data_IF_405895238731
#
_entry.id   IF_405895238731
#
_cell.length_a   1.000
_cell.length_b   1.000
_cell.length_c   1.000
_cell.angle_alpha   90.00
_cell.angle_beta   90.00
_cell.angle_gamma   90.00
#
_symmetry.space_group_name_H-M   'P 1'
#
loop_
_entity.id
_entity.type
_entity.pdbx_description
1 polymer ?
#
# COMPACT_ATOMS: atom_id res chain seq x y z
N UNK A 1 41.83 19.13 -10.31
CA UNK A 1 40.64 19.01 -10.02
C UNK A 1 40.40 18.01 -8.59
N UNK A 2 40.92 18.94 -7.37
CA UNK A 2 40.65 17.86 -6.09
C UNK A 2 40.80 19.39 -5.32
N UNK A 3 39.87 20.12 -5.02
CA UNK A 3 39.59 21.16 -4.14
C UNK A 3 38.15 21.29 -3.48
N UNK A 4 37.39 20.59 -3.70
CA UNK A 4 35.95 20.55 -3.65
C UNK A 4 35.48 19.96 -2.55
N UNK A 5 36.62 18.55 -1.79
CA UNK A 5 36.17 17.58 -0.65
C UNK A 5 36.58 18.26 0.83
N UNK A 6 37.85 18.79 1.11
CA UNK A 6 38.07 18.81 1.94
C UNK A 6 36.97 20.39 3.40
N UNK A 7 36.20 21.00 1.85
CA UNK A 7 35.33 21.80 2.74
C UNK A 7 34.31 21.75 3.68
N UNK A 8 33.79 20.21 3.29
CA UNK A 8 32.52 19.96 4.00
C UNK A 8 32.88 19.11 5.01
N UNK A 9 34.07 18.33 5.32
CA UNK A 9 34.06 17.92 6.16
C UNK A 9 34.52 18.22 7.32
N UNK A 10 34.85 19.96 7.46
CA UNK A 10 35.33 20.24 8.43
C UNK A 10 34.02 21.02 8.89
N UNK A 11 33.31 21.24 8.30
CA UNK A 11 31.68 22.14 9.01
C UNK A 11 30.91 20.92 9.25
N UNK A 12 30.86 19.64 8.74
CA UNK A 12 29.95 18.40 9.27
C UNK A 12 30.88 18.33 10.95
N UNK A 13 31.97 18.27 11.32
CA UNK A 13 32.50 17.76 12.30
C UNK A 13 32.17 18.87 14.01
N UNK A 14 31.78 20.00 13.64
CA UNK A 14 31.24 20.82 14.57
C UNK A 14 29.68 20.28 14.81
N UNK A 15 29.31 20.73 13.74
CA UNK A 15 27.45 19.84 13.72
C UNK A 15 27.26 18.85 14.32
N UNK A 16 28.25 17.44 13.87
CA UNK A 16 28.03 16.54 14.86
C UNK A 16 28.59 16.63 16.21
N UNK A 17 29.92 16.98 16.37
CA UNK A 17 29.74 17.46 17.84
C UNK A 17 28.63 18.19 18.82
N UNK A 18 28.11 19.21 18.20
CA UNK A 18 26.62 19.98 18.77
C UNK A 18 25.65 18.62 19.09
N UNK A 19 25.41 17.66 18.06
CA UNK A 19 24.75 16.61 18.32
C UNK A 19 24.81 16.15 19.48
N UNK A 20 25.97 15.55 19.46
CA UNK A 20 26.65 14.75 20.53
C UNK A 20 26.83 15.48 21.90
N UNK A 21 26.60 16.63 22.33
CA UNK A 21 26.63 17.26 22.88
C UNK A 21 25.02 17.54 23.37
N UNK A 22 24.49 17.69 22.89
CA UNK A 22 22.52 17.94 22.91
C UNK A 22 22.37 16.11 23.68
N UNK A 23 23.01 15.23 22.54
CA UNK A 23 22.37 13.72 23.65
C UNK A 23 22.80 13.40 24.94
N UNK A 24 24.10 13.44 24.76
CA UNK A 24 24.67 13.33 26.05
C UNK A 24 24.00 14.18 26.88
N UNK A 25 23.67 15.48 27.11
CA UNK A 25 22.89 16.10 28.03
C UNK A 25 21.48 15.98 28.27
N UNK A 26 20.61 15.24 27.34
CA UNK A 26 19.01 15.16 27.31
C UNK A 26 19.23 13.32 27.61
N UNK A 27 20.00 12.82 27.44
CA UNK A 27 19.82 10.97 27.87
C UNK A 27 21.12 10.79 28.97
N UNK A 28 22.31 11.49 29.20
CA UNK A 28 22.61 11.25 30.06
C UNK A 28 24.13 10.05 29.66
N UNK A 29 23.78 9.73 28.44
CA UNK A 29 24.75 8.72 27.43
C UNK A 29 25.36 8.99 26.69
N UNK A 30 26.33 8.62 26.17
CA UNK A 30 27.90 8.80 25.38
C UNK A 30 27.23 8.43 23.77
N UNK A 31 26.13 7.62 23.47
CA UNK A 31 25.49 7.19 22.16
C UNK A 31 24.56 6.37 22.30
N UNK A 32 24.02 6.47 21.14
CA UNK A 32 22.42 5.34 21.44
C UNK A 32 22.91 3.95 21.32
N UNK A 33 22.34 3.09 22.08
CA UNK A 33 22.56 2.15 22.82
C UNK A 33 21.50 0.95 22.10
N UNK A 34 20.17 1.42 21.72
CA UNK A 34 19.35 0.64 21.18
C UNK A 34 18.92 1.07 19.64
N UNK A 35 17.71 0.72 18.65
CA UNK A 35 17.37 0.73 17.46
C UNK A 35 17.10 2.14 17.31
N UNK A 36 15.68 2.29 18.49
CA UNK A 36 14.78 3.35 18.75
C UNK A 36 15.82 5.04 18.88
N UNK A 37 17.23 4.79 19.89
CA UNK A 37 17.92 5.83 19.96
C UNK A 37 18.99 6.06 18.81
N UNK A 38 18.79 5.40 17.84
CA UNK A 38 19.58 5.32 17.07
C UNK A 38 19.04 6.07 15.78
N UNK A 39 17.85 5.68 15.95
CA UNK A 39 16.77 6.69 14.70
C UNK A 39 16.77 7.74 15.31
N UNK A 40 16.58 8.26 16.71
CA UNK A 40 16.47 9.34 16.87
C UNK A 40 18.13 10.44 16.71
N UNK A 41 18.90 9.55 16.88
CA UNK A 41 20.07 10.43 16.84
C UNK A 41 21.05 10.86 15.19
N UNK A 42 20.11 9.79 14.59
CA UNK A 42 20.29 9.65 13.30
C UNK A 42 19.11 10.80 12.90
N UNK A 43 18.10 10.83 13.31
CA UNK A 43 17.40 12.30 12.80
C UNK A 43 18.25 13.17 13.63
N UNK A 44 18.81 13.47 14.48
CA UNK A 44 19.09 14.94 14.70
C UNK A 44 20.14 14.99 13.62
N UNK A 45 21.07 14.27 13.63
CA UNK A 45 21.96 14.96 12.44
C UNK A 45 21.41 15.02 11.43
N UNK A 46 20.80 14.48 10.53
CA UNK A 46 19.70 15.03 9.38
C UNK A 46 19.11 16.41 9.61
N UNK A 47 18.51 16.81 10.78
CA UNK A 47 18.11 18.12 10.85
C UNK A 47 19.36 19.24 11.04
N UNK A 48 20.28 19.16 11.06
CA UNK A 48 21.29 20.10 11.41
C UNK A 48 22.59 20.29 9.84
N UNK A 49 21.95 18.88 9.25
CA UNK A 49 22.50 19.16 7.72
C UNK A 49 21.53 19.91 6.93
N UNK A 50 20.49 19.42 7.25
CA UNK A 50 19.36 19.98 6.50
C UNK A 50 19.40 21.47 6.64
N UNK A 51 19.55 21.88 7.80
CA UNK A 51 19.58 24.08 8.06
C UNK A 51 21.30 24.55 7.59
N UNK A 52 21.17 24.31 6.69
CA UNK A 52 22.28 25.87 6.23
C UNK A 52 22.77 26.87 6.88
N UNK A 53 21.64 27.51 6.94
CA UNK A 53 21.65 29.10 7.80
C UNK A 53 21.81 29.15 9.27
N UNK A 54 20.90 28.05 9.63
CA UNK A 54 21.30 28.15 11.50
C UNK A 54 22.61 28.55 12.26
N UNK A 55 22.25 28.88 13.19
CA UNK A 55 23.30 29.26 14.04
C UNK A 55 23.69 27.90 15.22
N UNK A 56 24.49 28.30 16.05
CA UNK A 56 24.83 26.91 17.06
C UNK A 56 23.82 26.96 17.81
N UNK A 57 22.84 28.61 18.73
CA UNK A 57 21.28 29.01 19.65
C UNK A 57 20.54 27.98 18.64
N UNK A 58 20.46 28.18 17.53
CA UNK A 58 19.32 27.92 16.55
C UNK A 58 19.08 26.33 16.34
N UNK A 59 20.02 25.48 15.88
CA UNK A 59 20.06 24.36 16.04
C UNK A 59 20.28 23.64 17.46
N UNK A 60 20.79 24.11 18.76
CA UNK A 60 20.86 23.54 20.10
C UNK A 60 19.28 23.76 20.35
N UNK A 61 18.00 25.17 19.80
CA UNK A 61 16.72 25.17 20.87
C UNK A 61 16.27 23.69 19.59
N UNK A 62 16.54 23.99 18.06
CA UNK A 62 15.39 22.58 17.69
C UNK A 62 15.67 21.39 17.84
N UNK A 63 17.54 20.80 18.06
CA UNK A 63 17.84 19.82 18.77
C UNK A 63 16.91 19.33 19.70
N UNK A 64 17.28 20.34 21.11
CA UNK A 64 16.19 19.89 22.11
C UNK A 64 14.95 20.14 22.22
N UNK A 65 14.43 20.51 21.04
CA UNK A 65 13.25 20.43 20.76
C UNK A 65 12.57 19.05 20.29
N UNK A 66 13.19 18.45 19.12
CA UNK A 66 13.27 17.08 18.72
C UNK A 66 13.46 15.94 19.58
N UNK A 67 14.56 16.15 20.59
CA UNK A 67 14.52 15.40 21.63
C UNK A 67 13.55 15.41 22.68
N UNK A 68 12.78 16.22 22.87
CA UNK A 68 11.90 16.14 24.01
C UNK A 68 10.89 15.90 23.51
N UNK A 69 10.43 15.82 22.10
CA UNK A 69 8.92 15.16 21.53
C UNK A 69 9.10 13.76 21.21
N UNK A 70 10.12 13.58 21.08
CA UNK A 70 10.44 12.16 20.91
C UNK A 70 11.03 11.10 22.27
N UNK A 71 11.61 11.66 23.32
CA UNK A 71 11.90 11.27 24.55
C UNK A 71 10.82 10.08 25.21
N UNK A 72 9.36 10.90 25.53
CA UNK A 72 8.64 10.00 25.65
C UNK A 72 8.14 8.43 25.25
N UNK A 73 8.42 8.44 23.93
CA UNK A 73 8.45 7.15 23.02
C UNK A 73 9.82 6.36 23.43
N UNK A 74 10.68 6.56 23.53
CA UNK A 74 12.06 6.15 23.32
C UNK A 74 11.92 5.24 25.67
N UNK A 75 10.89 5.41 25.94
CA UNK A 75 10.67 5.02 27.84
C UNK A 75 10.18 3.28 26.82
N UNK A 76 11.40 2.67 28.05
CA UNK A 76 10.82 0.87 27.51
C UNK A 76 9.77 0.71 28.32
N UNK A 77 8.99 1.29 28.76
CA UNK A 77 7.57 1.27 29.48
C UNK A 77 6.57 1.35 28.17
N UNK A 78 6.85 1.98 27.28
CA UNK A 78 5.90 2.81 26.34
C UNK A 78 5.07 1.68 25.49
N UNK A 79 4.11 1.65 25.45
CA UNK A 79 3.30 0.29 24.59
C UNK A 79 2.20 0.35 24.26
N UNK A 80 1.66 -0.97 23.93
CA UNK A 80 0.38 -1.05 23.63
C UNK A 80 -0.54 -0.56 23.88
N UNK A 81 -0.59 -0.29 25.61
CA UNK A 81 -1.98 0.26 26.65
C UNK A 81 -1.37 1.59 26.58
N UNK A 82 0.02 2.68 26.59
CA UNK A 82 -0.47 4.08 25.90
C UNK A 82 -0.61 4.64 25.05
N UNK A 83 -0.79 3.87 24.28
CA UNK A 83 -1.31 3.91 22.59
C UNK A 83 -2.49 3.70 22.45
N UNK A 84 -2.97 2.64 22.96
CA UNK A 84 -4.27 2.54 23.21
C UNK A 84 -4.95 3.55 24.15
N UNK A 85 -4.38 4.31 25.47
CA UNK A 85 -5.14 5.09 26.01
C UNK A 85 -5.37 6.37 25.69
N UNK A 86 -4.21 6.36 24.88
CA UNK A 86 -4.38 8.34 23.71
C UNK A 86 -5.73 7.69 22.83
N UNK A 87 -5.74 6.98 21.94
CA UNK A 87 -6.54 6.53 21.07
C UNK A 87 -7.98 6.84 22.09
N UNK A 88 -8.26 5.88 23.20
CA UNK A 88 -9.40 6.33 23.67
C UNK A 88 -10.09 6.85 24.25
N UNK A 89 -8.56 7.18 24.66
CA UNK A 89 -9.37 8.70 24.98
C UNK A 89 -10.06 9.80 24.00
N UNK A 90 -9.77 10.13 23.13
CA UNK A 90 -10.36 10.85 21.63
C UNK A 90 -11.47 10.56 21.60
N UNK A 91 -11.57 9.06 21.51
CA UNK A 91 -13.36 8.37 21.71
C UNK A 91 -13.85 9.11 22.33
N UNK A 92 -13.43 9.02 23.64
CA UNK A 92 -13.68 9.39 24.91
C UNK A 92 -14.26 10.72 25.41
N UNK A 93 -13.71 11.72 24.65
CA UNK A 93 -13.74 13.18 24.21
C UNK A 93 -14.64 13.19 23.14
N UNK A 94 -15.28 12.40 22.11
CA UNK A 94 -15.93 12.50 20.90
C UNK A 94 -17.24 12.49 21.44
N UNK A 95 -17.71 10.98 22.23
CA UNK A 95 -18.79 10.53 22.77
C UNK A 95 -19.18 11.85 23.76
N UNK A 96 -18.37 12.59 24.98
CA UNK A 96 -18.58 13.44 26.04
C UNK A 96 -19.11 14.56 24.61
N UNK A 97 -18.07 14.90 23.61
CA UNK A 97 -18.67 16.46 23.03
C UNK A 97 -20.32 16.24 22.21
N UNK A 98 -20.49 14.76 22.04
CA UNK A 98 -21.51 14.51 20.69
C UNK A 98 -22.88 14.62 21.93
N UNK A 99 -22.37 14.28 23.24
CA UNK A 99 -23.72 14.40 24.53
C UNK A 99 -23.98 15.72 24.49
N UNK A 100 -23.40 16.63 24.26
CA UNK A 100 -23.60 17.85 24.12
C UNK A 100 -24.37 18.83 23.40
N UNK A 101 -25.88 18.95 23.82
CA UNK A 101 -26.51 20.48 23.13
C UNK A 101 -25.38 21.51 22.33
N UNK A 102 -26.16 21.30 21.01
CA UNK A 102 -25.27 22.44 19.94
C UNK A 102 -25.74 24.21 20.82
N UNK A 103 -26.83 24.01 21.57
CA UNK A 103 -27.09 25.01 22.07
C UNK A 103 -25.83 25.94 22.87
N UNK A 104 -25.43 24.96 23.94
CA UNK A 104 -24.66 25.03 24.89
C UNK A 104 -23.43 26.19 23.63
N UNK A 105 -23.17 25.56 22.59
CA UNK A 105 -21.93 26.25 21.95
C UNK A 105 -22.00 27.73 21.12
N UNK A 106 -23.29 27.86 21.08
CA UNK A 106 -24.21 28.59 20.27
C UNK A 106 -24.87 30.00 21.05
N UNK A 107 -25.24 29.71 22.05
CA UNK A 107 -25.32 30.86 22.93
C UNK A 107 -24.36 31.74 23.54
N UNK A 108 -22.95 31.20 23.77
CA UNK A 108 -22.13 32.41 24.18
C UNK A 108 -21.51 33.20 22.98
N UNK A 109 -21.96 32.82 21.72
CA UNK A 109 -21.48 33.49 20.79
C UNK A 109 -22.52 34.99 20.85
N UNK A 110 -23.55 34.87 20.92
CA UNK A 110 -24.54 35.74 21.48
C UNK A 110 -24.25 37.01 22.49
N UNK A 111 -23.23 36.44 23.20
CA UNK A 111 -23.06 37.20 24.53
C UNK A 111 -22.03 38.31 24.20
N UNK A 112 -22.69 39.86 24.94
CA UNK A 112 -22.23 40.90 24.96
C UNK A 112 -20.91 41.44 25.23
N UNK A 113 -20.11 40.01 25.60
CA UNK A 113 -18.63 40.05 26.22
C UNK A 113 -17.87 38.43 25.88
N UNK A 114 -16.87 39.23 24.85
CA UNK A 114 -16.06 38.21 24.89
C UNK A 114 -15.45 36.81 25.84
N UNK A 115 -15.23 35.84 25.46
CA UNK A 115 -14.96 34.38 26.69
C UNK A 115 -13.88 35.14 26.89
N UNK A 116 -13.49 34.12 28.38
CA UNK A 116 -11.78 34.62 28.52
C UNK A 116 -11.40 34.13 27.72
N UNK A 117 -10.28 34.68 27.61
CA UNK A 117 -8.75 34.39 26.90
C UNK A 117 -8.46 32.40 26.57
N UNK A 118 -8.63 32.22 27.69
CA UNK A 118 -8.05 30.58 28.15
C UNK A 118 -9.14 29.73 27.09
N UNK A 119 -10.46 30.03 26.80
CA UNK A 119 -11.28 29.36 25.80
C UNK A 119 -11.02 29.86 24.35
N UNK A 120 -10.35 31.12 23.84
CA UNK A 120 -10.04 31.98 22.72
C UNK A 120 -9.02 30.96 22.33
N UNK A 121 -8.00 30.39 23.48
CA UNK A 121 -7.19 29.61 23.25
C UNK A 121 -7.19 28.55 22.61
N UNK A 122 -8.26 27.69 23.44
CA UNK A 122 -9.03 26.17 23.04
C UNK A 122 -9.80 26.33 21.26
N UNK A 123 -10.15 27.32 21.16
CA UNK A 123 -10.95 27.62 19.84
C UNK A 123 -9.95 27.74 18.75
N UNK A 124 -8.53 28.72 19.17
CA UNK A 124 -7.80 28.88 18.03
C UNK A 124 -7.05 27.35 18.13
N UNK A 125 -6.68 26.58 19.00
CA UNK A 125 -5.94 25.19 19.16
C UNK A 125 -7.30 24.52 17.79
N UNK A 126 -8.39 24.79 17.96
CA UNK A 126 -9.29 23.36 17.04
C UNK A 126 -9.33 23.76 16.22
N UNK A 127 -9.36 25.59 15.57
CA UNK A 127 -8.85 26.13 14.39
C UNK A 127 -7.76 25.36 13.72
N UNK A 128 -6.70 25.52 14.37
CA UNK A 128 -5.37 25.08 13.92
C UNK A 128 -5.29 23.01 13.66
N UNK A 129 -5.99 22.88 14.68
CA UNK A 129 -6.25 21.02 13.93
C UNK A 129 -7.31 20.83 13.02
N UNK A 130 -7.78 21.78 12.12
CA UNK A 130 -8.40 21.73 11.21
C UNK A 130 -7.68 22.12 9.98
N UNK A 131 -6.44 22.52 10.16
CA UNK A 131 -5.74 23.60 8.99
C UNK A 131 -6.31 24.95 8.65
N UNK A 132 -7.43 25.57 9.30
CA UNK A 132 -7.99 27.00 9.20
C UNK A 132 -7.10 27.93 9.32
N UNK A 133 -6.60 28.71 7.81
CA UNK A 133 -6.12 29.87 7.87
C UNK A 133 -5.88 30.98 8.58
N UNK A 134 -5.27 31.19 10.02
CA UNK A 134 -5.56 32.24 10.62
C UNK A 134 -4.36 33.75 10.14
N UNK A 135 -4.98 34.68 10.64
CA UNK A 135 -4.34 35.79 10.23
C UNK A 135 -3.12 35.88 11.40
N UNK A 136 -2.30 36.15 11.12
CA UNK A 136 -0.83 36.51 12.07
C UNK A 136 -1.19 37.49 13.32
N UNK A 137 -1.95 38.59 13.20
CA UNK A 137 -2.28 39.67 13.98
C UNK A 137 -3.69 39.48 14.22
N UNK A 138 -4.84 38.65 15.03
CA UNK A 138 -6.12 38.38 15.41
C UNK A 138 -6.10 38.46 16.34
N UNK A 139 -7.22 39.72 17.23
CA UNK A 139 -7.92 39.95 17.96
C UNK A 139 -8.38 38.44 18.97
N UNK A 140 -8.89 38.80 19.93
CA UNK A 140 -9.38 37.70 20.48
C UNK A 140 -11.03 37.73 20.45
N UNK A 141 -11.45 39.16 20.22
CA UNK A 141 -12.88 39.12 19.38
C UNK A 141 -13.00 38.94 18.46
N UNK A 142 -12.22 39.25 17.32
CA UNK A 142 -12.50 38.72 15.95
C UNK A 142 -11.87 37.03 15.92
N UNK A 143 -11.22 36.60 16.63
CA UNK A 143 -11.30 34.99 17.15
C UNK A 143 -12.50 34.63 17.27
N UNK A 144 -13.25 34.62 18.22
CA UNK A 144 -14.56 34.16 18.87
C UNK A 144 -15.42 34.96 17.71
N UNK A 145 -15.84 35.84 17.25
CA UNK A 145 -16.61 36.33 16.77
C UNK A 145 -16.55 36.19 15.26
N UNK A 146 -15.88 36.19 14.49
CA UNK A 146 -15.39 35.97 12.96
C UNK A 146 -15.18 34.93 12.94
N UNK A 147 -13.71 34.13 13.39
CA UNK A 147 -13.17 32.88 12.72
C UNK A 147 -14.03 31.68 13.24
N UNK A 148 -14.53 31.79 14.80
CA UNK A 148 -14.67 30.46 15.31
C UNK A 148 -16.53 30.42 15.15
N UNK A 149 -17.16 31.77 15.01
CA UNK A 149 -18.26 31.86 15.02
C UNK A 149 -18.76 31.41 13.57
N UNK A 150 -18.13 31.92 12.04
CA UNK A 150 -18.49 31.41 10.74
C UNK A 150 -17.88 29.69 11.11
N UNK A 151 -17.20 28.90 11.62
CA UNK A 151 -16.83 27.57 11.38
C UNK A 151 -17.82 26.92 12.08
N UNK A 152 -18.25 27.53 13.59
CA UNK A 152 -18.95 26.98 14.08
C UNK A 152 -20.60 26.59 13.54
N UNK A 153 -20.96 27.61 12.91
CA UNK A 153 -22.12 27.84 12.51
C UNK A 153 -22.34 26.77 11.43
N UNK A 154 -21.17 26.78 10.31
CA UNK A 154 -20.93 26.11 9.39
C UNK A 154 -20.94 24.80 9.38
N UNK A 155 -20.13 24.13 10.63
CA UNK A 155 -19.66 23.03 10.97
C UNK A 155 -20.48 22.20 12.27
N UNK A 156 -21.31 22.94 12.74
CA UNK A 156 -21.86 22.45 13.73
C UNK A 156 -23.61 22.62 13.58
N UNK A 157 -23.68 24.03 13.27
CA UNK A 157 -25.23 24.75 13.47
C UNK A 157 -25.91 23.72 11.91
N UNK A 158 -24.83 23.93 10.68
CA UNK A 158 -26.03 23.23 9.74
C UNK A 158 -25.86 21.78 9.29
N UNK A 159 -25.63 20.92 10.61
CA UNK A 159 -25.53 19.32 10.67
C UNK A 159 -26.67 19.23 11.77
N UNK A 160 -27.68 18.41 11.28
CA UNK A 160 -28.73 18.40 11.95
C UNK A 160 -28.28 17.45 13.52
N UNK A 161 -27.36 16.57 13.25
CA UNK A 161 -26.77 15.91 14.86
C UNK A 161 -25.75 16.85 15.74
N UNK A 162 -25.42 17.87 14.67
CA UNK A 162 -24.11 18.35 15.51
C UNK A 162 -22.80 18.60 15.12
N UNK A 163 -22.35 17.59 16.20
CA UNK A 163 -21.17 17.09 16.51
C UNK A 163 -20.50 16.00 15.49
N UNK A 164 -21.71 15.52 15.22
CA UNK A 164 -21.56 14.11 13.80
C UNK A 164 -21.04 14.37 12.58
N UNK A 165 -20.23 15.57 12.21
CA UNK A 165 -19.52 16.39 11.43
C UNK A 165 -18.09 15.72 11.88
N UNK A 166 -17.37 16.33 13.04
CA UNK A 166 -16.52 15.50 13.26
C UNK A 166 -16.28 14.06 13.32
N UNK A 167 -17.14 13.46 13.69
CA UNK A 167 -16.87 11.55 13.68
C UNK A 167 -16.50 11.38 12.16
N UNK A 168 -16.41 12.66 11.23
CA UNK A 168 -16.22 11.98 9.74
C UNK A 168 -15.24 12.96 9.09
N UNK A 169 -14.59 13.39 10.16
CA UNK A 169 -13.92 14.54 9.64
C UNK A 169 -12.55 14.84 10.74
N UNK A 170 -11.15 13.84 10.21
CA UNK A 170 -10.04 13.29 11.27
C UNK A 170 -9.30 14.93 10.76
N UNK A 171 -9.20 15.49 12.55
CA UNK A 171 -7.98 16.84 12.32
C UNK A 171 -6.76 16.40 11.50
N UNK A 172 -6.28 17.10 10.45
CA UNK A 172 -5.63 16.92 9.24
C UNK A 172 -4.43 18.06 9.87
N UNK A 173 -4.45 18.83 10.62
CA UNK A 173 -3.13 19.98 10.73
C UNK A 173 -2.42 19.67 12.12
N UNK A 174 -0.95 19.14 11.94
CA UNK A 174 0.16 19.15 12.69
C UNK A 174 0.72 20.48 12.37
N UNK A 175 0.45 21.58 13.84
CA UNK A 175 1.64 22.66 14.45
C UNK A 175 2.67 23.51 13.31
N UNK A 176 2.20 24.96 13.52
CA UNK A 176 3.39 25.87 13.39
C UNK A 176 3.29 26.23 15.11
N UNK A 177 2.70 25.65 16.05
CA UNK A 177 2.78 26.05 17.45
C UNK A 177 2.66 24.48 18.64
N UNK A 178 3.46 23.93 18.75
CA UNK A 178 2.93 22.25 19.52
C UNK A 178 2.77 22.93 21.16
N UNK A 179 3.31 24.15 21.78
CA UNK A 179 2.89 24.61 22.85
C UNK A 179 1.85 25.10 22.91
N UNK A 180 0.95 25.99 22.33
CA UNK A 180 -0.33 26.17 22.83
C UNK A 180 -1.62 25.58 22.86
N UNK A 181 -1.00 23.97 22.38
CA UNK A 181 -2.12 22.69 22.76
C UNK A 181 -1.81 21.74 24.15
N UNK A 182 -0.21 22.29 24.84
CA UNK A 182 -0.19 21.35 26.16
C UNK A 182 -1.22 21.66 27.18
N UNK A 183 -1.82 20.27 28.10
CA UNK A 183 -2.79 20.01 28.92
C UNK A 183 -2.16 21.09 29.82
N UNK A 184 -1.18 21.55 30.46
CA UNK A 184 -0.74 22.92 31.33
C UNK A 184 -1.18 23.75 31.06
N UNK A 185 -0.94 24.23 29.72
CA UNK A 185 -1.84 25.78 29.48
C UNK A 185 -3.36 26.05 28.92
N UNK A 186 -3.97 24.57 28.57
CA UNK A 186 -5.49 24.52 28.70
C UNK A 186 -6.54 24.16 30.53
N UNK A 187 -5.52 23.74 31.37
CA UNK A 187 -6.28 23.21 32.46
C UNK A 187 -5.97 24.01 33.65
N UNK A 188 -6.09 25.31 34.32
CA UNK A 188 -6.33 25.91 35.19
C UNK A 188 -6.59 27.40 35.08
N UNK A 189 -7.87 27.18 34.65
CA UNK A 189 -8.86 28.22 34.64
C UNK A 189 -10.31 28.32 35.28
N UNK A 190 -10.92 28.86 35.93
CA UNK A 190 -12.30 28.71 36.70
C UNK A 190 -13.53 28.82 35.98
N UNK A 191 -13.02 29.70 34.62
CA UNK A 191 -14.15 30.01 33.46
C UNK A 191 -14.67 29.12 33.07
N UNK A 192 -14.11 27.40 33.15
CA UNK A 192 -14.91 26.18 32.94
C UNK A 192 -16.06 26.05 33.72
N UNK A 193 -16.43 26.35 34.60
CA UNK A 193 -17.59 26.33 35.51
C UNK A 193 -18.83 26.86 34.85
N UNK A 194 -18.73 28.09 33.99
CA UNK A 194 -19.48 28.72 33.36
C UNK A 194 -19.75 28.38 31.76
N UNK A 195 -18.86 27.72 31.48
CA UNK A 195 -18.95 26.78 29.78
C UNK A 195 -18.80 25.39 29.80
N UNK A 196 -19.05 24.19 30.12
CA UNK A 196 -18.48 23.07 30.06
C UNK A 196 -18.52 22.70 28.71
N UNK A 197 -19.61 22.92 28.23
CA UNK A 197 -19.82 22.49 26.90
C UNK A 197 -18.11 22.60 26.51
N UNK A 198 -17.43 24.21 26.27
CA UNK A 198 -15.89 24.29 25.71
C UNK A 198 -14.90 23.62 26.78
N UNK A 199 -15.31 23.39 27.89
CA UNK A 199 -14.28 22.67 28.80
C UNK A 199 -14.41 21.04 27.89
N UNK A 200 -15.67 19.91 27.66
CA UNK A 200 -15.45 19.19 26.77
C UNK A 200 -14.54 19.24 25.24
N UNK A 201 -14.59 20.74 24.36
CA UNK A 201 -13.70 20.58 23.33
C UNK A 201 -12.45 21.00 23.83
N UNK A 202 -12.00 21.63 25.03
CA UNK A 202 -10.60 22.02 25.24
C UNK A 202 -9.85 20.18 25.59
N UNK A 203 -10.97 19.33 26.29
CA UNK A 203 -10.13 17.85 26.29
C UNK A 203 -10.27 17.01 25.10
N UNK A 204 -10.94 17.37 24.24
CA UNK A 204 -10.89 16.59 23.26
C UNK A 204 -9.85 17.53 22.61
N UNK A 205 -9.38 18.34 22.26
CA UNK A 205 -8.54 19.19 21.59
C UNK A 205 -7.30 18.84 21.93
N UNK A 206 -6.97 18.52 23.24
CA UNK A 206 -5.78 17.96 23.95
C UNK A 206 -5.45 16.64 23.71
N UNK A 207 -6.76 15.91 23.50
CA UNK A 207 -6.53 14.36 23.38
C UNK A 207 -6.20 14.20 21.91
N UNK A 208 -6.51 15.34 20.74
CA UNK A 208 -6.25 15.39 19.94
C UNK A 208 -4.95 15.78 19.20
N UNK A 209 -4.45 16.38 19.57
CA UNK A 209 -3.00 16.84 19.92
C UNK A 209 -1.72 15.66 20.29
N UNK A 210 -2.64 14.68 21.49
CA UNK A 210 -1.22 14.06 22.05
C UNK A 210 -1.53 13.02 21.13
N UNK A 211 -2.78 12.79 20.41
CA UNK A 211 -2.75 11.60 19.33
C UNK A 211 -2.17 11.81 18.12
N UNK A 212 -2.05 13.10 17.95
CA UNK A 212 -1.33 13.49 16.31
C UNK A 212 0.10 13.62 16.80
N UNK A 213 0.42 14.37 18.06
CA UNK A 213 1.82 14.14 18.48
C UNK A 213 2.61 12.63 18.60
N UNK A 214 1.65 11.61 19.38
CA UNK A 214 1.88 10.37 18.89
C UNK A 214 2.37 9.97 17.22
N UNK A 215 1.42 9.96 16.54
CA UNK A 215 1.42 9.03 15.14
C UNK A 215 2.74 10.25 14.23
N UNK A 216 3.21 11.33 14.42
CA UNK A 216 4.46 11.89 14.49
C UNK A 216 5.15 11.96 14.80
N UNK A 217 5.65 11.26 16.04
CA UNK A 217 6.82 10.95 16.66
C UNK A 217 7.13 9.42 16.98
N UNK A 218 6.04 9.14 16.99
CA UNK A 218 5.81 7.37 17.31
C UNK A 218 7.00 6.59 16.29
N UNK A 219 8.33 6.04 16.04
CA UNK A 219 8.81 5.58 15.22
C UNK A 219 8.90 4.25 15.04
N UNK A 220 9.08 3.48 14.20
CA UNK A 220 8.86 1.86 13.52
C UNK A 220 9.64 1.13 14.25
N UNK A 221 10.60 1.65 14.67
CA UNK A 221 11.88 0.45 15.33
C UNK A 221 11.34 -0.06 16.75
N UNK A 222 10.12 0.67 17.81
CA UNK A 222 10.14 0.88 19.43
C UNK A 222 8.38 -0.41 19.00
N UNK A 223 8.56 -1.15 20.38
CA UNK A 223 7.71 -2.23 20.46
C UNK A 223 6.22 -2.51 20.26
N UNK A 224 5.63 -1.04 20.50
CA UNK A 224 4.58 -0.44 20.11
C UNK A 224 3.90 -0.15 19.17
N UNK A 225 5.04 -0.29 18.09
CA UNK A 225 4.55 0.71 16.77
C UNK A 225 3.63 -0.24 16.05
N UNK A 226 3.54 -1.34 15.78
CA UNK A 226 2.95 -2.33 15.35
C UNK A 226 1.39 -2.26 15.84
N UNK A 227 1.38 -1.92 16.97
CA UNK A 227 0.13 -1.84 17.71
C UNK A 227 -0.40 -0.45 17.46
N UNK A 228 0.52 0.40 17.44
CA UNK A 228 -0.12 1.96 17.08
C UNK A 228 -1.06 1.57 15.78
N UNK A 229 0.69 1.49 14.85
CA UNK A 229 -0.45 1.37 13.00
C UNK A 229 -1.71 0.31 13.43
N UNK A 230 -1.62 -0.79 13.94
CA UNK A 230 -2.89 -1.59 14.06
C UNK A 230 -4.71 -0.79 14.73
N UNK A 231 -4.27 0.53 15.60
CA UNK A 231 -4.94 1.05 16.26
C UNK A 231 -5.69 2.10 14.94
N UNK A 232 -4.47 3.31 14.83
CA UNK A 232 -5.00 3.78 13.80
C UNK A 232 -5.22 3.80 12.54
N UNK A 233 -4.75 2.68 11.85
CA UNK A 233 -5.48 2.45 10.66
C UNK A 233 -6.90 2.04 10.57
N UNK A 234 -7.37 2.77 9.65
CA UNK A 234 -9.21 3.39 9.69
C UNK A 234 -10.05 1.58 9.39
N UNK A 235 -10.87 1.40 10.37
CA UNK A 235 -11.71 0.58 10.45
C UNK A 235 -11.56 -0.08 8.60
N UNK A 236 -11.56 -1.37 8.35
CA UNK A 236 -12.65 -1.51 7.05
C UNK A 236 -13.83 -1.41 7.10
N UNK A 237 -14.22 0.19 6.17
CA UNK A 237 -15.39 0.25 5.98
C UNK A 237 -16.79 -0.92 5.32
N UNK A 238 -17.63 -1.06 5.97
CA UNK A 238 -18.68 -2.31 5.53
C UNK A 238 -19.60 -1.85 4.32
N UNK A 239 -19.95 -2.84 3.65
CA UNK A 239 -20.30 -2.61 1.90
C UNK A 239 -21.34 -1.21 1.89
N UNK A 240 -22.06 -0.82 2.87
CA UNK A 240 -23.09 0.07 2.97
C UNK A 240 -22.39 1.51 3.39
N UNK A 241 -21.03 1.66 3.40
CA UNK A 241 -20.34 2.51 3.72
C UNK A 241 -19.10 3.04 2.60
N UNK A 242 -18.69 2.22 1.79
CA UNK A 242 -17.85 2.51 0.62
C UNK A 242 -18.26 3.32 -0.44
N UNK A 243 -17.50 4.07 -0.52
CA UNK A 243 -17.20 4.83 -1.66
C UNK A 243 -17.00 4.42 -2.82
N UNK A 244 -16.08 3.16 -2.41
CA UNK A 244 -15.98 2.78 -4.16
C UNK A 244 -16.03 1.37 -4.22
N UNK A 245 -16.29 0.80 -5.19
CA UNK A 245 -16.64 -0.35 -5.59
C UNK A 245 -16.28 -1.04 -6.93
N UNK A 246 -15.50 -2.05 -6.90
CA UNK A 246 -14.65 -2.80 -7.56
C UNK A 246 -15.60 -3.49 -8.24
N UNK A 247 -15.50 -3.78 -10.00
CA UNK A 247 -16.55 -4.16 -10.85
C UNK A 247 -15.99 -5.04 -11.48
N UNK A 248 -16.10 -5.72 -12.13
CA UNK A 248 -15.64 -6.40 -13.45
C UNK A 248 -16.97 -6.84 -14.36
N UNK A 249 -16.04 -6.32 -15.55
CA UNK A 249 -17.26 -6.58 -16.81
C UNK A 249 -17.38 -7.79 -17.36
N UNK A 250 -17.88 -7.98 -18.07
CA UNK A 250 -18.25 -9.52 -18.66
C UNK A 250 -17.03 -10.27 -19.33
N UNK A 251 -16.53 -9.43 -20.13
CA UNK A 251 -15.41 -10.09 -20.44
C UNK A 251 -14.01 -9.96 -19.54
N UNK A 252 -14.44 -10.03 -18.33
CA UNK A 252 -13.39 -9.64 -17.14
C UNK A 252 -12.06 -8.72 -16.96
N UNK A 253 -13.03 -7.25 -17.38
CA UNK A 253 -12.09 -6.09 -17.28
C UNK A 253 -12.64 -5.78 -15.85
N UNK A 254 -11.55 -5.32 -15.41
CA UNK A 254 -11.55 -4.48 -13.80
C UNK A 254 -12.25 -3.15 -14.37
N UNK A 255 -13.00 -2.67 -13.26
CA UNK A 255 -13.33 -1.19 -13.24
C UNK A 255 -13.65 -0.68 -11.70
N UNK A 256 -13.17 0.72 -11.30
CA UNK A 256 -13.78 1.14 -10.25
C UNK A 256 -14.64 2.27 -10.17
N UNK A 257 -15.52 1.83 -9.47
CA UNK A 257 -16.99 2.77 -8.88
C UNK A 257 -17.00 3.83 -8.02
N UNK A 258 -17.22 5.10 -8.23
CA UNK A 258 -17.14 6.00 -7.04
C UNK A 258 -18.58 6.06 -6.61
N UNK A 259 -19.01 5.99 -5.66
CA UNK A 259 -20.47 6.68 -5.34
C UNK A 259 -20.58 8.18 -5.36
N UNK A 260 -19.99 8.52 -4.40
CA UNK A 260 -20.20 9.43 -4.47
C UNK A 260 -20.22 10.67 -5.58
N UNK A 261 -18.95 10.80 -6.43
CA UNK A 261 -18.95 10.95 -7.69
C UNK A 261 -19.10 10.61 -8.92
N UNK A 262 -20.40 9.73 -8.42
CA UNK A 262 -21.41 8.94 -9.51
C UNK A 262 -20.09 8.57 -10.66
N UNK A 263 -18.66 8.35 -11.16
CA UNK A 263 -17.63 8.10 -11.61
C UNK A 263 -17.22 6.97 -11.69
N UNK A 264 -16.45 6.45 -12.67
CA UNK A 264 -15.66 4.80 -13.16
C UNK A 264 -14.38 5.61 -13.79
N UNK A 265 -13.59 4.58 -13.02
CA UNK A 265 -12.03 4.74 -13.13
C UNK A 265 -11.66 3.32 -13.55
N UNK A 266 -10.76 2.99 -14.18
CA UNK A 266 -9.76 1.93 -14.48
C UNK A 266 -8.37 1.57 -13.77
N UNK A 267 -8.33 2.42 -13.08
CA UNK A 267 -7.32 2.57 -12.27
C UNK A 267 -7.45 2.51 -11.13
N UNK A 268 -6.61 1.34 -10.28
CA UNK A 268 -7.40 1.51 -8.42
C UNK A 268 -6.97 2.52 -7.86
N UNK A 269 -7.96 3.12 -6.99
CA UNK A 269 -8.11 5.03 -6.84
C UNK A 269 -6.95 4.33 -5.45
N UNK A 270 -6.26 5.36 -5.34
CA UNK A 270 -5.57 5.54 -3.87
C UNK A 270 -6.04 5.02 -3.04
N UNK A 271 -7.15 5.79 -2.56
CA UNK A 271 -8.46 5.79 -1.57
C UNK A 271 -9.06 4.17 -1.23
N UNK A 272 -8.87 3.48 -2.40
CA UNK A 272 -9.49 2.25 -2.71
C UNK A 272 -9.48 1.31 -1.23
N UNK A 273 -10.75 0.82 -0.49
CA UNK A 273 -10.89 0.01 0.61
C UNK A 273 -12.10 -0.84 0.26
N UNK A 274 -12.44 -0.52 -0.87
CA UNK A 274 -13.63 -2.24 -1.07
C UNK A 274 -12.85 -3.49 -1.61
N UNK A 275 -11.60 -3.91 -1.39
CA UNK A 275 -10.63 -4.82 -1.79
C UNK A 275 -11.55 -6.10 -1.24
N UNK A 276 -12.79 -6.35 -0.28
CA UNK A 276 -12.99 -7.49 0.73
C UNK A 276 -14.50 -7.29 0.30
N UNK A 277 -14.93 -6.42 -0.44
CA UNK A 277 -16.41 -6.50 -0.84
C UNK A 277 -16.33 -7.50 -1.93
N UNK A 278 -16.60 -8.42 -2.21
CA UNK A 278 -16.50 -9.25 -3.87
C UNK A 278 -18.12 -8.41 -4.30
N UNK A 279 -17.57 -8.47 -5.69
CA UNK A 279 -19.11 -8.11 -6.76
C UNK A 279 -20.19 -8.69 -6.25
N UNK A 280 -20.39 -9.47 -5.67
CA UNK A 280 -21.79 -10.69 -5.99
C UNK A 280 -22.32 -9.90 -4.04
N UNK A 281 -21.36 -9.08 -3.65
CA UNK A 281 -21.91 -8.52 -2.51
C UNK A 281 -22.25 -6.71 -2.26
N UNK A 282 -21.73 -6.46 -3.74
CA UNK A 282 -22.53 -5.09 -3.76
C UNK A 282 -23.75 -4.54 -3.75
N UNK A 283 -24.33 -3.93 -2.88
CA UNK A 283 -26.21 -3.42 -3.04
C UNK A 283 -27.10 -3.69 -4.34
N UNK A 284 -27.92 -3.73 -4.39
CA UNK A 284 -28.94 -3.76 -5.69
C UNK A 284 -28.83 -2.10 -6.51
N UNK A 285 -29.19 -0.98 -5.16
CA UNK A 285 -28.85 0.52 -5.56
C UNK A 285 -27.83 0.84 -6.05
N UNK A 286 -26.65 0.22 -5.66
CA UNK A 286 -25.36 0.99 -6.03
C UNK A 286 -25.56 0.49 -7.44
N UNK A 287 -25.74 -1.30 -7.56
CA UNK A 287 -25.51 -1.88 -9.03
C UNK A 287 -25.99 -1.07 -9.94
N UNK A 288 -27.46 -0.55 -10.04
CA UNK A 288 -28.61 -0.17 -10.71
C UNK A 288 -27.36 1.51 -10.93
N UNK A 289 -27.04 2.15 -9.90
CA UNK A 289 -26.26 3.43 -10.29
C UNK A 289 -25.33 3.36 -11.46
N UNK A 290 -24.35 1.87 -10.87
CA UNK A 290 -23.41 1.66 -11.86
C UNK A 290 -23.70 1.72 -13.65
N UNK A 291 -25.21 0.64 -13.34
CA UNK A 291 -25.25 0.84 -14.85
C UNK A 291 -25.85 1.73 -15.50
N UNK A 292 -26.47 3.02 -14.69
CA UNK A 292 -27.38 3.62 -15.38
C UNK A 292 -25.56 4.91 -15.58
N UNK A 293 -24.68 4.99 -15.35
CA UNK A 293 -23.72 5.60 -15.52
C UNK A 293 -22.51 5.21 -16.26
N UNK A 294 -22.53 3.79 -16.64
CA UNK A 294 -22.64 3.14 -17.71
C UNK A 294 -23.40 3.37 -18.94
N UNK A 295 -24.61 3.39 -18.98
CA UNK A 295 -25.00 3.54 -19.81
C UNK A 295 -25.38 5.36 -20.26
N UNK A 296 -25.14 5.84 -19.41
CA UNK A 296 -24.70 7.60 -19.65
C UNK A 296 -23.25 7.92 -20.34
N UNK A 297 -22.35 7.32 -19.60
CA UNK A 297 -21.48 7.40 -20.49
C UNK A 297 -20.97 6.52 -21.55
N UNK A 298 -21.10 7.17 -22.76
CA UNK A 298 -20.70 6.15 -23.95
C UNK A 298 -19.09 6.32 -24.32
N UNK A 299 -18.45 6.93 -23.64
CA UNK A 299 -17.26 7.15 -24.02
C UNK A 299 -16.37 6.15 -22.75
N UNK A 300 -16.66 5.60 -21.30
CA UNK A 300 -16.09 4.57 -20.67
C UNK A 300 -16.55 3.16 -20.90
N UNK A 301 -17.63 2.99 -22.00
CA UNK A 301 -18.46 1.74 -22.32
C UNK A 301 -17.27 1.58 -23.90
N UNK A 302 -17.59 2.27 -24.41
CA UNK A 302 -15.89 2.05 -25.51
C UNK A 302 -14.95 1.78 -24.94
N UNK A 303 -14.20 2.32 -24.54
CA UNK A 303 -12.80 2.03 -23.36
C UNK A 303 -12.65 0.48 -22.86
N UNK A 304 -14.20 0.39 -21.77
CA UNK A 304 -14.35 -1.03 -21.49
C UNK A 304 -14.20 -2.10 -22.56
N UNK A 305 -15.17 -1.52 -23.76
CA UNK A 305 -15.13 -2.81 -24.30
C UNK A 305 -13.54 -2.71 -25.62
N UNK A 306 -13.03 -2.07 -25.38
CA UNK A 306 -11.82 -1.81 -26.12
C UNK A 306 -10.39 -2.60 -25.10
N UNK A 307 -10.78 -2.71 -24.30
CA UNK A 307 -10.09 -3.64 -23.26
C UNK A 307 -10.42 -4.82 -22.98
N UNK A 308 -11.39 -4.99 -22.55
CA UNK A 308 -12.44 -6.12 -23.39
C UNK A 308 -11.57 -7.22 -23.92
N UNK A 309 -11.58 -6.74 -25.16
CA UNK A 309 -11.20 -7.15 -27.11
C UNK A 309 -9.94 -7.65 -26.44
N UNK A 310 -8.73 -6.96 -25.52
CA UNK A 310 -7.55 -6.61 -25.90
C UNK A 310 -7.31 -7.77 -24.99
N UNK A 311 -8.08 -8.22 -23.73
CA UNK A 311 -7.66 -9.03 -23.07
C UNK A 311 -8.11 -10.47 -23.37
N UNK A 312 -9.20 -10.76 -24.09
CA UNK A 312 -9.75 -12.01 -24.86
C UNK A 312 -8.69 -12.14 -25.70
N UNK A 313 -7.89 -11.31 -26.77
CA UNK A 313 -7.17 -11.50 -27.79
C UNK A 313 -5.77 -12.04 -26.94
N UNK A 314 -5.18 -11.05 -26.03
CA UNK A 314 -4.01 -11.76 -25.22
C UNK A 314 -4.41 -12.88 -24.26
N UNK A 315 -5.60 -13.57 -24.32
CA UNK A 315 -6.07 -14.94 -23.87
C UNK A 315 -6.00 -16.02 -25.25
N UNK A 316 -6.07 -15.31 -25.98
CA UNK A 316 -6.37 -16.70 -26.93
C UNK A 316 -5.12 -16.20 -28.18
N UNK A 317 -3.90 -15.46 -27.89
CA UNK A 317 -2.74 -15.63 -27.92
C UNK A 317 -1.63 -16.25 -26.87
N UNK A 318 -2.13 -16.26 -25.67
CA UNK A 318 -1.73 -17.58 -25.30
C UNK A 318 -1.95 -18.94 -25.11
N UNK A 319 -3.53 -19.17 -25.81
CA UNK A 319 -4.16 -20.16 -25.95
C UNK A 319 -3.32 -21.03 -27.39
N UNK A 320 -2.37 -21.24 -27.50
CA UNK A 320 -2.08 -22.77 -28.18
C UNK A 320 -1.44 -23.07 -30.16
N UNK A 321 -0.63 -23.32 -29.86
CA UNK A 321 0.10 -23.56 -31.08
C UNK A 321 -0.26 -25.03 -31.48
N UNK A 322 -0.93 -25.36 -32.35
CA UNK A 322 -1.48 -27.20 -32.52
C UNK A 322 -1.06 -27.58 -34.02
N UNK A 323 -0.30 -28.76 -33.85
CA UNK A 323 0.31 -29.29 -35.32
C UNK A 323 -0.63 -30.51 -35.10
N UNK A 324 -1.14 -30.42 -36.84
CA UNK A 324 -1.73 -31.56 -37.45
C UNK A 324 -0.80 -32.71 -37.68
N UNK A 325 -1.26 -34.08 -36.74
CA UNK A 325 -0.38 -35.44 -37.37
C UNK A 325 -1.59 -36.25 -37.87
N UNK A 326 -0.60 -37.16 -38.47
CA UNK A 326 -1.46 -38.34 -39.28
C UNK A 326 -0.93 -39.31 -38.48
N UNK A 327 -1.60 -40.40 -38.15
CA UNK A 327 -1.28 -42.18 -37.92
C UNK A 327 -1.17 -42.61 -39.31
N UNK A 328 0.25 -42.98 -39.55
CA UNK A 328 0.38 -43.92 -40.29
C UNK A 328 0.01 -45.31 -40.50
N UNK A 329 -0.63 -46.03 -39.53
CA UNK A 329 -1.36 -47.49 -39.28
C UNK A 329 -2.86 -47.52 -39.42
N UNK A 330 -3.63 -46.04 -39.49
CA UNK A 330 -5.40 -46.13 -39.62
C UNK A 330 -5.57 -44.90 -40.72
N UNK A 331 -4.43 -44.08 -40.93
CA UNK A 331 -4.42 -43.11 -41.93
C UNK A 331 -5.34 -42.18 -41.10
N UNK A 332 -5.25 -42.22 -39.97
CA UNK A 332 -6.75 -41.34 -39.56
C UNK A 332 -5.81 -39.92 -38.99
N UNK A 333 -6.43 -38.80 -38.92
CA UNK A 333 -5.69 -37.88 -38.42
C UNK A 333 -5.78 -37.11 -37.14
N UNK A 334 -4.65 -36.72 -36.37
CA UNK A 334 -5.21 -36.00 -34.35
C UNK A 334 -4.58 -34.85 -35.12
N UNK A 335 -4.76 -34.23 -33.49
CA UNK A 335 -4.02 -32.82 -33.50
C UNK A 335 -3.39 -32.54 -32.09
N UNK A 336 -2.15 -31.72 -32.04
CA UNK A 336 -1.19 -32.21 -31.05
C UNK A 336 -0.77 -30.81 -30.58
N UNK A 337 -1.25 -30.20 -29.35
CA UNK A 337 -0.54 -29.06 -28.65
C UNK A 337 1.11 -29.07 -28.02
N UNK A 338 1.71 -28.46 -29.10
CA UNK A 338 2.90 -28.60 -28.37
C UNK A 338 3.58 -27.89 -27.36
N UNK A 339 2.99 -27.08 -26.92
CA UNK A 339 3.02 -26.59 -25.81
C UNK A 339 1.76 -27.18 -24.18
N UNK A 340 1.70 -27.97 -24.61
CA UNK A 340 0.86 -28.26 -23.62
C UNK A 340 0.11 -30.23 -23.76
N UNK A 341 1.21 -30.35 -24.49
CA UNK A 341 1.46 -32.03 -24.35
C UNK A 341 -0.06 -33.01 -24.72
N UNK A 342 -0.53 -32.20 -25.36
CA UNK A 342 -2.43 -33.20 -25.58
C UNK A 342 -2.72 -33.23 -27.09
N UNK A 343 -3.48 -34.58 -27.50
CA UNK A 343 -3.49 -35.07 -28.37
C UNK A 343 -5.06 -34.86 -28.56
N UNK A 344 -5.90 -34.55 -29.86
CA UNK A 344 -7.23 -34.75 -30.13
C UNK A 344 -7.53 -35.40 -31.06
N UNK A 345 -8.74 -36.18 -31.20
CA UNK A 345 -8.80 -36.97 -32.67
C UNK A 345 -9.49 -36.03 -33.57
N UNK A 346 -10.04 -34.60 -33.26
CA UNK A 346 -11.02 -34.16 -33.73
C UNK A 346 -10.33 -32.29 -33.87
N UNK A 347 -10.37 -31.48 -34.90
CA UNK A 347 -10.00 -30.10 -35.25
C UNK A 347 -10.57 -29.57 -33.72
N UNK A 348 -9.69 -28.87 -32.84
CA UNK A 348 -9.67 -27.87 -31.33
C UNK A 348 -10.36 -26.58 -32.41
N UNK A 349 -11.60 -25.84 -31.89
CA UNK A 349 -12.09 -24.78 -32.34
C UNK A 349 -11.44 -23.57 -32.39
N UNK A 350 -10.63 -23.37 -31.65
CA UNK A 350 -9.59 -22.09 -31.54
C UNK A 350 -8.18 -22.99 -31.15
N UNK A 351 -7.16 -22.12 -32.16
CA UNK A 351 -5.79 -22.56 -31.60
C UNK A 351 -4.58 -22.08 -33.79
N UNK A 352 -3.51 -22.14 -33.54
CA UNK A 352 -3.15 -22.00 -34.87
C UNK A 352 -2.65 -22.67 -35.38
N UNK A 353 -3.01 -23.95 -36.16
CA UNK A 353 -2.58 -24.95 -37.07
C UNK A 353 -1.52 -25.28 -37.56
N UNK A 354 -0.47 -25.74 -37.23
CA UNK A 354 0.80 -26.28 -38.08
C UNK A 354 0.80 -27.70 -38.89
N UNK A 355 1.16 -27.55 -40.00
CA UNK A 355 0.72 -29.16 -40.72
C UNK A 355 2.32 -30.31 -40.39
N UNK A 356 2.09 -31.67 -39.80
CA UNK A 356 3.07 -32.60 -39.45
C UNK A 356 4.10 -32.17 -40.81
N UNK A 357 4.00 -31.98 -42.00
CA UNK A 357 5.00 -31.86 -42.65
C UNK A 357 5.95 -30.73 -42.63
N UNK A 358 5.37 -29.88 -41.98
CA UNK A 358 6.24 -28.14 -41.97
C UNK A 358 6.71 -28.34 -40.64
N UNK A 359 5.57 -28.71 -39.07
CA UNK A 359 6.12 -29.22 -37.81
C UNK A 359 7.39 -29.37 -38.16
N UNK A 360 9.33 -28.88 -37.51
CA UNK A 360 9.98 -29.65 -37.31
C UNK A 360 10.09 -30.17 -35.80
N UNK A 361 9.25 -29.67 -35.21
CA UNK A 361 9.37 -30.98 -33.78
C UNK A 361 8.44 -32.63 -33.75
N UNK A 362 7.74 -32.06 -35.12
CA UNK A 362 7.28 -33.84 -35.63
C UNK A 362 7.98 -34.90 -36.17
N UNK A 363 8.81 -33.40 -36.97
CA UNK A 363 9.76 -34.39 -37.51
C UNK A 363 11.28 -35.20 -37.04
N UNK A 364 11.41 -34.33 -35.75
CA UNK A 364 12.53 -34.49 -35.10
C UNK A 364 12.50 -36.25 -34.17
N UNK A 365 11.00 -35.84 -33.57
CA UNK A 365 10.77 -36.96 -33.27
C UNK A 365 10.86 -38.52 -33.90
N UNK A 366 10.02 -38.29 -35.49
CA UNK A 366 9.89 -39.62 -36.23
C UNK A 366 11.82 -40.02 -36.69
N UNK A 367 12.43 -39.15 -36.61
CA UNK A 367 13.55 -39.19 -36.70
C UNK A 367 14.27 -40.09 -35.52
N UNK A 368 13.95 -39.37 -34.24
CA UNK A 368 14.62 -40.53 -32.88
C UNK A 368 13.90 -41.18 -33.08
N UNK A 369 12.50 -41.88 -33.25
CA UNK A 369 11.77 -43.19 -33.23
C UNK A 369 12.27 -43.96 -34.17
N UNK A 370 12.61 -43.49 -34.93
CA UNK A 370 13.43 -44.43 -36.44
C UNK A 370 14.87 -44.43 -35.63
N UNK A 371 15.52 -44.20 -35.38
CA UNK A 371 16.80 -44.56 -34.22
C UNK A 371 16.89 -45.15 -33.75
N UNK A 372 15.76 -45.10 -33.02
CA UNK A 372 15.47 -46.18 -31.64
C UNK A 372 15.56 -47.22 -32.41
N UNK A 373 13.93 -47.46 -33.17
CA UNK A 373 14.02 -49.33 -33.84
C UNK A 373 15.12 -49.45 -34.43
N UNK A 374 15.95 -48.59 -35.28
CA UNK A 374 17.24 -49.09 -35.68
C UNK A 374 18.14 -50.06 -34.46
N UNK A 375 18.27 -49.09 -33.54
CA UNK A 375 19.54 -49.48 -32.48
C UNK A 375 18.80 -50.92 -32.13
N UNK A 376 17.53 -51.24 -31.97
CA UNK A 376 16.92 -52.30 -31.42
C UNK A 376 16.97 -53.38 -32.24
N UNK A 377 16.97 -52.83 -33.85
CA UNK A 377 17.33 -53.99 -34.82
C UNK A 377 18.85 -54.67 -34.68
N UNK A 378 19.27 -53.73 -35.03
CA UNK A 378 21.10 -54.09 -34.72
C UNK A 378 21.52 -54.79 -33.35
N UNK A 379 20.85 -54.45 -32.49
CA UNK A 379 20.99 -55.36 -31.06
C UNK A 379 20.23 -56.85 -31.33
N UNK A 380 19.46 -56.80 -31.58
CA UNK A 380 18.69 -58.37 -32.28
C UNK A 380 19.38 -59.03 -33.24
N UNK A 381 19.82 -58.07 -34.50
CA UNK A 381 20.98 -58.91 -35.08
C UNK A 381 22.21 -59.83 -34.80
N UNK A 382 22.67 -58.84 -33.60
CA UNK A 382 24.04 -58.86 -33.47
C UNK A 382 23.91 -59.88 -32.42
N UNK A 383 22.68 -60.35 -31.59
CA UNK A 383 22.74 -61.30 -30.73
C UNK A 383 22.12 -62.62 -31.83
N UNK A 384 21.13 -62.57 -32.87
CA UNK A 384 21.62 -63.51 -34.05
C UNK A 384 22.19 -63.97 -34.29
N UNK A 385 23.09 -62.59 -35.01
CA UNK A 385 25.02 -63.12 -35.14
C UNK A 385 25.27 -64.33 -34.31
N UNK A 386 25.95 -63.42 -33.09
CA UNK A 386 26.51 -63.99 -32.34
C UNK A 386 25.86 -65.50 -32.06
N UNK A 387 24.59 -65.90 -31.89
CA UNK A 387 24.22 -67.33 -31.99
C UNK A 387 24.30 -68.31 -33.23
N UNK A 388 24.84 -67.49 -34.20
CA UNK A 388 25.16 -68.53 -35.52
C UNK A 388 26.54 -68.33 -35.68
N UNK A 389 27.42 -68.01 -34.88
CA UNK A 389 28.86 -67.95 -34.88
C UNK A 389 29.20 -69.28 -34.22
N UNK A 390 28.20 -69.79 -32.81
CA UNK A 390 28.41 -70.74 -31.66
C UNK A 390 27.97 -72.12 -33.02
N UNK A 391 27.58 -72.14 -34.36
CA UNK A 391 27.65 -73.48 -34.84
C UNK A 391 28.69 -73.81 -35.85
N UNK A 392 28.55 -74.97 -35.84
CA UNK A 392 30.10 -75.33 -37.14
C UNK A 392 29.70 -75.04 -38.06
N UNK A 393 30.56 -74.41 -38.86
CA UNK A 393 30.07 -73.76 -40.76
C UNK A 393 31.17 -74.58 -41.19
N UNK A 394 30.65 -74.88 -42.50
CA UNK A 394 31.03 -76.03 -43.49
C UNK A 394 32.37 -75.27 -44.33
N UNK A 395 32.98 -74.44 -43.86
CA UNK A 395 34.46 -73.86 -44.60
C UNK A 395 35.56 -74.75 -44.22
N UNK A 396 35.78 -75.23 -43.67
CA UNK A 396 37.04 -76.21 -43.46
C UNK A 396 36.69 -77.26 -44.78
N UNK A 397 36.00 -77.35 -45.84
CA UNK A 397 35.87 -77.79 -47.16
C UNK A 397 36.66 -77.27 -48.20
N UNK A 398 36.81 -75.91 -48.34
CA UNK A 398 37.36 -74.73 -49.40
C UNK A 398 39.33 -74.94 -49.51
N UNK A 399 40.03 -75.66 -48.85
CA UNK A 399 41.39 -75.34 -48.60
C UNK A 399 42.22 -76.21 -49.53
N UNK A 400 41.87 -77.29 -50.04
CA UNK A 400 42.74 -77.55 -51.12
C UNK A 400 42.53 -78.16 -52.78
N UNK A 401 41.96 -77.17 -53.03
CA UNK A 401 41.67 -76.88 -54.90
C UNK A 401 42.80 -76.00 -55.13
N UNK A 402 43.83 -75.52 -54.49
CA UNK A 402 45.09 -75.09 -54.69
C UNK A 402 46.29 -75.68 -54.91
N UNK A 403 46.56 -76.91 -55.06
CA UNK A 403 47.91 -77.71 -54.91
C UNK A 403 47.95 -78.26 -56.76
N UNK A 404 47.19 -77.73 -57.84
CA UNK A 404 47.01 -77.47 -58.79
C UNK A 404 47.99 -77.12 -60.18
N UNK A 405 48.59 -76.09 -59.16
CA UNK A 405 49.40 -75.12 -60.78
C UNK A 405 51.23 -75.27 -60.20
N UNK A 406 51.37 -76.41 -59.46
CA UNK A 406 53.31 -76.71 -59.48
C UNK A 406 53.18 -77.96 -59.61
N UNK A 407 53.91 -78.39 -60.21
CA UNK A 407 54.61 -79.75 -61.15
C UNK A 407 53.31 -80.28 -62.12
N UNK A 408 54.12 -79.57 -63.32
CA UNK A 408 55.74 -80.12 -64.69
C UNK A 408 55.17 -81.64 -63.95
#
# INVERSE_FOLDING_TARGET
MELAKETDSRQEEPRNELVHLVWRRSFHKDGPENDAERAVYQRLLALVAQDEDGNEATWTSLLLREVSAKTQYLDPEWGFVDASNIVSRVDECIIALQGQPKKHFLDPLSWDMSPHRAIVSVVEAVLLLFDVPLPSQLSDEDMWRACWGLWIVKNIEAHSSGWEWMTHNEPIGLFTKPYALSVSNLDRHRCWHHLPAYARLRDWAGACAAYLHMLDHCLPEFHGYEAVRKLVTPPKRTPKENVWFRCESEDGVAYFYNRLYQSITFDRPQDFDGAHVAQKKIPSVIRELIAETLQADVSTRLELERRGKLKIHAQLLDQDQWVECLDTRTQTRYYYSIRHYKTSATPPEHGVFESYRESFAYASVLRLQAAYRRRRLEHKTQVRKAKRGTLPSFATFANKGRAKAQHS
#
